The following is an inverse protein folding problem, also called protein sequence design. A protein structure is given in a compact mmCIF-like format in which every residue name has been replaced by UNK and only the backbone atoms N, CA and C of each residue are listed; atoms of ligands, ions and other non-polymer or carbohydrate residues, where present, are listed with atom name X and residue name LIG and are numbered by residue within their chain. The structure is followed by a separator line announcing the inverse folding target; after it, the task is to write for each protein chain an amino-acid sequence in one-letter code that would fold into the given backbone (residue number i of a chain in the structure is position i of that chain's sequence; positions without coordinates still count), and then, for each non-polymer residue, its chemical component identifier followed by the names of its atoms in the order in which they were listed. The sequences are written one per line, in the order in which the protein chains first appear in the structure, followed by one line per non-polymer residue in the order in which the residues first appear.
data_IF_754712330898
#
_entry.id   IF_754712330898
#
_cell.length_a   1.000
_cell.length_b   1.000
_cell.length_c   1.000
_cell.angle_alpha   90.00
_cell.angle_beta   90.00
_cell.angle_gamma   90.00
#
_symmetry.space_group_name_H-M   'P 1'
#
loop_
_entity.id
_entity.type
_entity.pdbx_description
1 polymer ?
#
# COMPACT_ATOMS: atom_id res chain seq x y z
N UNK A 1 16.56 -9.30 -18.40
CA UNK A 1 15.33 -10.47 -18.19
C UNK A 1 14.24 -9.08 -17.28
N UNK A 2 13.12 -8.81 -17.13
CA UNK A 2 12.33 -8.45 -16.53
C UNK A 2 12.56 -9.27 -15.16
N UNK A 3 12.72 -8.64 -14.30
CA UNK A 3 11.98 -9.72 -13.01
C UNK A 3 10.76 -9.24 -12.35
N UNK A 4 9.88 -10.42 -12.32
CA UNK A 4 8.25 -10.75 -12.11
C UNK A 4 8.20 -10.06 -10.80
N UNK A 5 9.25 -10.17 -10.02
CA UNK A 5 8.96 -10.18 -8.72
C UNK A 5 8.93 -8.82 -8.19
N UNK A 6 9.58 -7.98 -9.01
CA UNK A 6 9.77 -6.18 -8.76
C UNK A 6 8.34 -5.63 -8.80
N UNK A 7 7.10 -6.31 -9.63
CA UNK A 7 6.00 -5.65 -9.33
C UNK A 7 4.74 -6.10 -9.82
N UNK A 8 3.63 -5.88 -9.39
CA UNK A 8 2.51 -6.75 -8.71
C UNK A 8 1.86 -6.99 -10.41
N UNK A 9 1.94 -6.05 -10.97
CA UNK A 9 1.37 -5.79 -12.67
C UNK A 9 1.56 -7.53 -13.27
N UNK A 10 2.49 -8.19 -12.66
CA UNK A 10 3.05 -9.72 -13.63
C UNK A 10 2.00 -10.85 -13.00
N UNK A 11 0.75 -10.92 -12.49
CA UNK A 11 -0.32 -11.37 -11.60
C UNK A 11 -0.62 -12.93 -12.62
N UNK A 12 0.01 -13.91 -11.96
CA UNK A 12 -0.65 -15.25 -12.67
C UNK A 12 -2.28 -14.78 -13.41
N UNK A 13 -2.22 -15.62 -14.12
CA UNK A 13 -3.79 -15.47 -14.71
C UNK A 13 -5.20 -15.57 -13.74
N UNK A 14 -5.00 -16.65 -12.89
CA UNK A 14 -6.30 -16.81 -11.94
C UNK A 14 -6.31 -15.40 -10.71
N UNK A 15 -5.27 -15.12 -10.02
CA UNK A 15 -4.83 -14.09 -9.52
C UNK A 15 -5.55 -13.02 -9.73
N UNK A 16 -4.83 -12.33 -11.32
CA UNK A 16 -5.26 -11.49 -11.96
C UNK A 16 -7.15 -11.28 -12.38
N UNK A 17 -7.62 -12.23 -12.47
CA UNK A 17 -8.76 -12.60 -12.53
C UNK A 17 -9.61 -12.10 -11.21
N UNK A 18 -9.09 -12.60 -10.65
CA UNK A 18 -9.73 -12.03 -8.94
C UNK A 18 -9.62 -10.72 -8.63
N UNK A 19 -8.87 -9.76 -8.93
CA UNK A 19 -8.37 -8.75 -9.01
C UNK A 19 -9.01 -7.69 -9.48
N UNK A 20 -8.95 -8.19 -10.81
CA UNK A 20 -9.94 -7.50 -12.00
C UNK A 20 -11.63 -7.66 -11.56
N UNK A 21 -12.33 -8.81 -11.07
CA UNK A 21 -13.75 -9.12 -10.17
C UNK A 21 -13.71 -7.96 -9.28
N UNK A 22 -12.77 -7.87 -8.54
CA UNK A 22 -12.78 -7.04 -6.29
C UNK A 22 -12.49 -5.46 -7.32
N UNK A 23 -12.03 -5.19 -8.49
CA UNK A 23 -11.65 -3.76 -9.02
C UNK A 23 -13.55 -3.39 -8.75
N UNK A 24 -13.95 -4.28 -9.95
CA UNK A 24 -15.20 -4.69 -10.53
C UNK A 24 -15.97 -3.70 -9.37
N UNK A 25 -16.28 -4.85 -8.41
CA UNK A 25 -16.83 -5.04 -6.83
C UNK A 25 -16.56 -3.25 -6.59
N UNK A 26 -15.35 -3.13 -6.07
CA UNK A 26 -14.58 -2.21 -5.53
C UNK A 26 -15.18 -0.75 -6.02
N UNK A 27 -15.42 -0.83 -7.73
CA UNK A 27 -15.47 0.62 -8.04
C UNK A 27 -16.96 1.35 -7.77
N UNK A 28 -17.99 -0.12 -7.89
CA UNK A 28 -19.36 0.57 -7.10
C UNK A 28 -19.61 0.85 -6.42
N UNK A 29 -18.36 0.44 -5.19
CA UNK A 29 -18.65 1.12 -3.80
C UNK A 29 -18.04 2.64 -3.68
N UNK A 30 -17.30 2.78 -4.32
CA UNK A 30 -16.67 4.67 -5.03
C UNK A 30 -17.37 5.63 -4.93
N UNK A 31 -18.33 4.15 -6.50
CA UNK A 31 -18.74 5.40 -7.20
C UNK A 31 -20.36 5.62 -6.14
N UNK A 32 -20.76 4.80 -5.26
CA UNK A 32 -21.81 5.20 -4.22
C UNK A 32 -21.39 6.12 -3.23
N UNK A 33 -20.05 5.78 -3.14
CA UNK A 33 -19.69 6.85 -1.53
C UNK A 33 -18.45 7.45 -2.28
N UNK A 34 -18.06 8.82 -2.97
CA UNK A 34 -16.94 8.90 -3.88
C UNK A 34 -15.88 9.57 -2.62
N UNK A 35 -16.29 9.51 -1.29
CA UNK A 35 -15.81 10.67 -0.02
C UNK A 35 -15.13 9.50 1.25
N UNK A 36 -15.47 8.23 0.69
CA UNK A 36 -15.02 7.55 1.20
C UNK A 36 -13.22 6.71 0.81
N UNK A 37 -12.85 7.45 1.98
CA UNK A 37 -11.30 7.15 2.06
C UNK A 37 -10.93 5.68 2.09
N UNK A 38 -11.30 5.46 2.66
CA UNK A 38 -10.75 3.95 2.77
C UNK A 38 -11.55 3.04 1.53
N UNK A 39 -12.85 3.41 1.24
CA UNK A 39 -12.81 2.57 -0.67
C UNK A 39 -12.23 2.77 -1.21
N UNK A 40 -11.85 4.12 -1.77
CA UNK A 40 -10.37 5.07 -2.09
C UNK A 40 -9.03 3.32 -2.03
N UNK A 41 -8.84 4.05 -0.74
CA UNK A 41 -7.71 3.01 -0.47
C UNK A 41 -7.19 1.69 -0.98
N UNK A 42 -8.48 1.29 -1.06
CA UNK A 42 -8.72 -0.30 -1.47
C UNK A 42 -9.05 -0.45 -2.75
N UNK A 43 -9.31 0.32 -3.40
CA UNK A 43 -9.77 0.41 -4.86
C UNK A 43 -7.82 0.65 -5.67
N UNK A 44 -7.01 2.07 -4.86
CA UNK A 44 -6.05 2.21 -5.25
C UNK A 44 -5.10 1.00 -4.95
N UNK A 45 -5.64 0.56 -4.07
CA UNK A 45 -3.97 -1.18 -4.03
C UNK A 45 -4.65 -2.35 -5.00
N UNK A 46 -5.87 -2.44 -5.23
CA UNK A 46 -6.57 -2.95 -6.20
C UNK A 46 -5.82 -2.84 -7.76
N UNK A 47 -5.23 -1.50 -8.21
CA UNK A 47 -5.48 -1.24 -9.26
C UNK A 47 -3.74 -1.25 -9.11
N UNK A 48 -3.10 -1.17 -8.20
CA UNK A 48 -1.65 -1.11 -7.93
C UNK A 48 -1.49 -3.33 -8.60
N UNK A 49 -1.94 -3.85 -8.05
CA UNK A 49 -1.71 -5.16 -8.25
C UNK A 49 -2.10 -5.35 -9.56
N UNK A 50 -3.02 -4.92 -10.33
CA UNK A 50 -3.66 -4.81 -11.52
C UNK A 50 -2.18 -4.13 -12.22
N UNK A 51 -1.17 -3.20 -11.89
CA UNK A 51 -0.31 -2.98 -12.63
C UNK A 51 -0.87 -0.99 -13.77
N UNK A 52 -2.02 -1.15 -12.81
CA UNK A 52 -2.83 0.08 -13.44
C UNK A 52 -1.80 1.21 -12.43
N UNK A 53 -1.11 1.92 -12.90
CA UNK A 53 0.18 2.69 -12.25
C UNK A 53 -0.39 4.13 -11.83
N UNK A 54 -1.36 4.45 -12.70
CA UNK A 54 -1.29 6.37 -12.80
C UNK A 54 -3.05 6.16 -11.98
N UNK A 55 -3.88 5.20 -12.12
CA UNK A 55 -5.07 4.95 -11.12
C UNK A 55 -4.49 4.79 -9.76
N UNK A 56 -3.64 3.77 -9.35
CA UNK A 56 -3.89 3.72 -8.14
C UNK A 56 -2.85 4.67 -7.48
N UNK A 57 -2.04 5.21 -7.91
CA UNK A 57 -1.49 6.13 -7.51
C UNK A 57 -2.75 7.62 -7.52
N UNK A 58 -3.29 8.00 -7.89
CA UNK A 58 -4.48 9.07 -8.28
C UNK A 58 -5.42 8.43 -6.93
N UNK A 59 -5.88 7.34 -6.54
CA UNK A 59 -6.53 6.93 -5.67
C UNK A 59 -5.87 6.80 -4.47
N UNK A 60 -4.78 6.38 -4.55
CA UNK A 60 -3.92 6.61 -2.93
C UNK A 60 -3.97 7.89 -2.56
N UNK A 61 -3.57 8.78 -3.15
CA UNK A 61 -3.41 10.19 -3.03
C UNK A 61 -4.49 11.03 -2.62
N UNK A 62 -6.08 10.16 -3.71
CA UNK A 62 -6.83 11.09 -2.99
C UNK A 62 -7.63 10.74 -1.50
N UNK A 63 -7.53 9.63 -1.04
CA UNK A 63 -7.66 8.85 -0.12
C UNK A 63 -6.72 9.79 0.70
N UNK A 64 -5.98 9.66 0.70
CA UNK A 64 -5.03 10.57 1.60
C UNK A 64 -5.23 11.62 2.11
N UNK A 65 -6.07 12.68 1.22
CA UNK A 65 -6.26 13.59 1.13
C UNK A 65 -8.10 14.66 1.95
N UNK A 66 -8.89 12.97 1.50
CA UNK A 66 -9.78 13.03 2.30
C UNK A 66 -9.81 12.68 3.48
N UNK A 67 -9.23 11.86 3.95
CA UNK A 67 -8.89 11.57 5.35
C UNK A 67 -7.35 11.79 5.97
N UNK A 68 -7.28 13.31 6.20
CA UNK A 68 -6.20 13.70 6.60
C UNK A 68 -5.64 12.77 8.37
N UNK A 69 -3.78 12.30 8.58
CA UNK A 69 -3.56 11.76 10.26
C UNK A 69 -4.42 13.30 11.14
N UNK A 70 -4.44 14.11 10.72
CA UNK A 70 -4.86 15.43 11.82
C UNK A 70 -6.04 15.32 12.20
N UNK A 71 -6.80 14.58 11.50
CA UNK A 71 -8.57 14.52 11.43
C UNK A 71 -8.78 13.28 12.43
N UNK A 72 -7.97 12.13 12.01
CA UNK A 72 -8.03 10.66 12.39
C UNK A 72 -7.19 9.61 12.44
N UNK A 73 -6.58 9.83 13.41
CA UNK A 73 -4.74 9.10 13.40
C UNK A 73 -4.87 7.67 13.48
N UNK A 74 -6.32 7.11 13.77
CA UNK A 74 -6.09 6.14 13.61
C UNK A 74 -6.30 5.70 12.12
N UNK A 75 -7.46 6.09 11.30
CA UNK A 75 -8.44 5.79 9.98
C UNK A 75 -7.10 6.08 8.90
N UNK A 76 -7.03 7.57 9.32
CA UNK A 76 -5.91 8.07 8.80
C UNK A 76 -4.29 7.52 8.62
N UNK A 77 -3.91 6.94 9.70
CA UNK A 77 -2.94 5.95 9.89
C UNK A 77 -2.83 4.94 8.93
N UNK A 78 -3.79 4.34 8.97
CA UNK A 78 -4.05 3.25 7.99
C UNK A 78 -4.19 4.06 6.47
N UNK A 79 -4.41 4.68 6.29
CA UNK A 79 -4.65 5.39 4.65
C UNK A 79 -3.35 5.30 3.97
N UNK A 80 -2.16 6.45 5.40
CA UNK A 80 -0.75 6.18 4.97
C UNK A 80 -0.06 5.11 4.72
N UNK A 81 -0.58 3.62 5.16
CA UNK A 81 -0.32 2.19 5.09
C UNK A 81 -0.63 1.82 3.90
N UNK A 82 -1.70 1.88 3.63
CA UNK A 82 -2.11 1.30 1.76
C UNK A 82 -1.56 2.29 0.63
N UNK A 83 -1.22 3.80 1.30
CA UNK A 83 -0.42 4.44 0.20
C UNK A 83 1.32 3.89 -0.06
N UNK A 84 1.71 4.06 1.29
CA UNK A 84 2.88 2.89 1.31
C UNK A 84 2.78 1.56 0.17
N UNK A 85 1.91 0.70 0.47
CA UNK A 85 1.71 -0.84 -0.28
C UNK A 85 1.18 -0.05 -1.77
N UNK A 86 0.67 0.59 -2.05
CA UNK A 86 0.64 1.51 -3.17
C UNK A 86 2.00 1.71 -4.04
N UNK A 87 2.55 2.17 -3.27
CA UNK A 87 3.67 2.63 -3.49
C UNK A 87 4.74 1.39 -3.82
N UNK A 88 4.62 0.91 -3.02
CA UNK A 88 5.52 -0.56 -3.43
C UNK A 88 5.25 -1.26 -4.51
N UNK A 89 4.16 -1.85 -4.98
CA UNK A 89 3.08 -2.66 -5.57
C UNK A 89 3.57 -2.13 -7.07
N UNK A 90 3.76 -0.94 -7.22
CA UNK A 90 3.94 -0.10 -8.33
C UNK A 90 4.76 0.35 -8.96
N UNK A 91 6.47 -0.49 -7.96
CA UNK A 91 7.35 0.04 -8.15
C UNK A 91 8.56 1.55 -7.62
N UNK A 92 7.47 2.25 -7.29
CA UNK A 92 7.72 3.72 -6.55
C UNK A 92 8.28 3.42 -5.49
N UNK A 93 9.23 2.78 -4.98
CA UNK A 93 10.13 2.93 -3.55
C UNK A 93 10.18 4.41 -2.89
N UNK A 94 10.71 5.18 -3.79
CA UNK A 94 10.56 6.19 -2.89
C UNK A 94 9.01 6.84 -2.17
N UNK A 95 7.96 6.90 -2.67
CA UNK A 95 6.83 7.00 -2.02
C UNK A 95 6.26 6.08 -1.26
N UNK A 96 7.01 4.41 -1.52
CA UNK A 96 6.82 3.34 -0.41
C UNK A 96 7.49 3.97 0.54
N UNK A 97 8.66 4.80 0.53
CA UNK A 97 9.08 4.16 1.98
C UNK A 97 8.88 5.57 2.67
N UNK A 98 8.64 6.96 1.67
CA UNK A 98 8.56 8.09 2.71
C UNK A 98 7.19 7.81 3.42
N UNK A 99 6.09 7.20 2.91
CA UNK A 99 4.91 6.90 3.51
C UNK A 99 4.88 5.40 4.37
N UNK A 100 6.20 4.74 4.21
CA UNK A 100 5.83 3.18 5.20
C UNK A 100 6.76 3.93 6.88
N UNK A 101 7.37 5.25 6.12
CA UNK A 101 8.49 5.65 7.36
C UNK A 101 7.32 6.52 8.43
N UNK A 102 6.07 7.22 8.01
CA UNK A 102 5.30 8.05 8.41
C UNK A 102 4.25 6.90 9.24
N UNK A 103 4.19 5.89 8.19
CA UNK A 103 2.95 4.83 8.44
C UNK A 103 3.54 4.44 10.04
N UNK A 104 4.94 4.06 10.23
CA UNK A 104 4.82 2.95 11.56
C UNK A 104 5.03 3.74 12.54
N UNK A 105 4.42 5.07 12.58
CA UNK A 105 4.21 5.81 14.24
C UNK A 105 3.33 5.98 14.32
N UNK A 106 2.16 5.02 13.96
CA UNK A 106 0.88 5.47 14.24
C UNK A 106 0.54 4.21 14.40
N UNK A 107 -0.65 3.85 15.38
CA UNK A 107 -0.96 2.86 15.70
C UNK A 107 -1.27 1.62 15.01
N UNK A 108 -2.21 1.90 13.88
CA UNK A 108 -2.54 1.03 12.81
C UNK A 108 -1.46 0.70 11.85
N UNK A 109 0.04 1.16 12.28
CA UNK A 109 1.47 0.98 11.62
C UNK A 109 1.44 -0.79 11.68
N UNK A 110 2.33 -0.89 10.39
CA UNK A 110 2.88 -2.30 10.55
C UNK A 110 3.98 -2.73 11.32
N UNK A 111 4.18 -3.83 12.20
CA UNK A 111 4.89 -4.28 12.95
C UNK A 111 5.97 -5.10 12.41
N UNK A 112 7.07 -4.97 12.84
CA UNK A 112 8.07 -5.50 12.63
C UNK A 112 8.05 -6.84 11.81
N UNK A 113 7.09 -8.09 12.74
CA UNK A 113 7.34 -9.28 12.31
C UNK A 113 6.75 -8.97 10.96
N UNK A 114 5.52 -8.12 10.59
CA UNK A 114 4.81 -7.76 9.81
C UNK A 114 5.31 -7.74 8.19
N UNK A 115 6.59 -6.81 8.47
CA UNK A 115 7.06 -5.86 7.75
C UNK A 115 8.46 -7.44 7.53
N UNK A 116 9.24 -7.75 8.26
CA UNK A 116 9.14 -8.97 7.85
C UNK A 116 9.03 -10.13 7.05
N UNK A 117 8.16 -10.23 7.27
CA UNK A 117 7.27 -11.37 6.82
C UNK A 117 6.25 -11.75 6.06
N UNK A 118 5.40 -10.64 5.95
CA UNK A 118 4.48 -10.62 4.83
C UNK A 118 4.83 -10.11 3.41
N UNK A 119 4.33 -10.81 2.62
CA UNK A 119 4.58 -10.78 0.96
C UNK A 119 4.36 -9.46 0.30
N UNK A 120 3.09 -8.76 0.89
CA UNK A 120 3.01 -7.65 1.16
C UNK A 120 4.46 -6.63 0.82
N UNK A 121 4.91 -6.56 0.90
CA UNK A 121 6.25 -5.96 1.46
C UNK A 121 7.59 -6.16 0.27
N UNK A 122 7.31 -7.73 -0.38
CA UNK A 122 8.30 -8.24 -0.78
C UNK A 122 8.93 -7.44 -1.83
N UNK A 123 8.47 -6.25 -2.98
CA UNK A 123 9.24 -5.56 -3.77
C UNK A 123 9.85 -4.40 -3.17
N UNK A 124 9.83 -4.42 -1.75
CA UNK A 124 10.56 -3.10 -1.20
C UNK A 124 12.12 -3.80 0.00
N UNK A 125 12.23 -4.94 -0.23
CA UNK A 125 13.22 -6.17 0.36
C UNK A 125 14.65 -6.16 -0.56
N UNK A 126 15.34 -5.67 0.32
CA UNK A 126 16.97 -5.05 -0.15
C UNK A 126 17.06 -3.26 -0.37
N UNK A 127 16.02 -2.90 -0.46
CA UNK A 127 16.00 -1.36 -0.85
C UNK A 127 16.51 -1.20 1.04
N UNK A 128 17.46 -0.01 0.80
CA UNK A 128 18.39 0.41 2.12
C UNK A 128 16.99 1.30 2.87
N UNK A 129 16.11 1.95 2.54
CA UNK A 129 15.46 2.30 2.89
C UNK A 129 14.36 1.65 3.98
N UNK A 130 14.04 0.40 3.13
CA UNK A 130 12.67 -0.05 3.61
C UNK A 130 13.93 -0.94 4.77
N UNK A 131 14.68 -1.36 4.45
CA UNK A 131 15.55 -2.21 5.54
C UNK A 131 15.97 -1.72 6.94
N UNK A 132 16.42 -0.10 6.92
CA UNK A 132 16.54 1.05 8.06
C UNK A 132 15.20 0.75 8.38
N UNK A 133 13.97 1.15 7.91
CA UNK A 133 12.38 1.64 8.61
C UNK A 133 12.13 0.10 9.59
N UNK A 134 12.54 -1.25 8.95
CA UNK A 134 12.58 -2.62 9.60
C UNK A 134 13.31 -2.73 10.83
N UNK A 135 14.62 -2.39 10.49
CA UNK A 135 15.67 -2.66 12.14
C UNK A 135 15.35 -1.49 12.83
N UNK A 136 14.48 -0.37 12.67
CA UNK A 136 14.24 1.07 13.55
C UNK A 136 13.02 0.32 14.59
N UNK A 137 12.14 -1.12 14.27
CA UNK A 137 11.35 -1.45 14.98
C UNK A 137 11.56 -2.77 15.45
N UNK A 138 13.11 -3.39 15.23
CA UNK A 138 13.53 -4.73 15.63
C UNK A 138 13.32 -4.99 17.31
N UNK A 139 13.09 -5.84 18.16
CA UNK A 139 12.86 -5.62 19.13
C UNK A 139 14.33 -5.53 20.63
N UNK A 140 14.23 -4.98 21.54
CA UNK A 140 15.77 -4.67 21.90
C UNK A 140 15.90 -6.03 22.35
N UNK A 141 18.00 -5.69 21.88
CA UNK A 141 18.40 -7.10 22.68
C UNK A 141 18.32 -7.36 24.17
N UNK A 142 18.05 -8.33 24.25
CA UNK A 142 18.04 -8.52 25.99
C UNK A 142 19.40 -8.52 26.57
#
# INVERSE_FOLDING_TARGET
MEDASTTMGNLPAPLAAAFTAARTEQEKQVQIHPDDAGALAVLGLIDAGLGRKEEALREGRRASELLPVDKDRLNGGRIIVYLAMIGAWIGDHKLACDQLGKGVRYPTGPSYGQLKLLPTWDPLRGDPCFEEIVASLAPEPN
#
